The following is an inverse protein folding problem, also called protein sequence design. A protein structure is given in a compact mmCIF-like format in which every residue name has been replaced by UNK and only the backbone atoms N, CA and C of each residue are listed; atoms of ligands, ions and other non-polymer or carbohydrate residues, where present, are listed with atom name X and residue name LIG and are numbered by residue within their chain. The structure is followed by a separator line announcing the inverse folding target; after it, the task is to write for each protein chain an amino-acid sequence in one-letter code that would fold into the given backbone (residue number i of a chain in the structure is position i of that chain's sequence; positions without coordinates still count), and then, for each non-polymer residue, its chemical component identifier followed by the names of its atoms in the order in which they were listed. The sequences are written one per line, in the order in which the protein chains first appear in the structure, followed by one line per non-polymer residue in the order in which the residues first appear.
data_IF_016024913276
#
_entry.id   IF_016024913276
#
_cell.length_a   1.000
_cell.length_b   1.000
_cell.length_c   1.000
_cell.angle_alpha   90.00
_cell.angle_beta   90.00
_cell.angle_gamma   90.00
#
_symmetry.space_group_name_H-M   'P 1'
#
loop_
_entity.id
_entity.type
_entity.pdbx_description
1 polymer ?
#
# COMPACT_ATOMS: atom_id res chain seq x y z
N UNK A 1 -19.14 28.20 -1.42
CA UNK A 1 -18.29 27.04 -1.21
C UNK A 1 -17.26 27.11 -0.18
N UNK A 2 -17.26 25.80 0.68
CA UNK A 2 -17.96 25.82 1.90
C UNK A 2 -17.03 26.09 2.95
N UNK A 3 -17.08 26.26 4.10
CA UNK A 3 -16.32 26.40 5.35
C UNK A 3 -15.77 24.82 5.96
N UNK A 4 -16.61 24.19 5.58
CA UNK A 4 -16.62 22.88 6.25
C UNK A 4 -15.70 21.87 5.16
N UNK A 5 -15.57 22.52 3.67
CA UNK A 5 -14.92 21.10 2.68
C UNK A 5 -13.07 22.38 3.33
N UNK A 6 -12.86 22.97 3.61
CA UNK A 6 -11.57 23.56 3.82
C UNK A 6 -10.67 23.59 5.22
N UNK A 7 -11.93 22.92 6.24
CA UNK A 7 -11.39 22.62 7.71
C UNK A 7 -11.09 21.16 7.41
N UNK A 8 -11.77 20.60 6.46
CA UNK A 8 -11.33 19.37 6.00
C UNK A 8 -9.81 19.00 5.37
N UNK A 9 -9.79 19.74 4.06
CA UNK A 9 -8.45 19.76 3.78
C UNK A 9 -7.51 19.74 4.64
N UNK A 10 -7.82 21.01 5.39
CA UNK A 10 -6.34 21.52 6.62
C UNK A 10 -6.31 20.62 7.25
N UNK A 11 -7.45 19.35 8.03
CA UNK A 11 -7.19 18.51 9.12
C UNK A 11 -6.15 17.10 7.96
N UNK A 12 -6.28 16.85 6.91
CA UNK A 12 -6.18 16.19 6.33
C UNK A 12 -4.35 16.36 6.03
N UNK A 13 -4.19 17.81 5.81
CA UNK A 13 -2.79 18.33 5.64
C UNK A 13 -1.91 18.31 6.82
N UNK A 14 -2.96 18.72 7.68
CA UNK A 14 -1.87 17.94 9.33
C UNK A 14 -1.62 17.12 9.47
N UNK A 15 -2.80 16.29 9.38
CA UNK A 15 -2.74 14.51 9.96
C UNK A 15 -1.29 13.86 8.85
N UNK A 16 -0.84 14.31 7.56
CA UNK A 16 -0.06 14.29 6.53
C UNK A 16 1.36 14.32 6.94
N UNK A 17 1.27 15.53 7.38
CA UNK A 17 2.34 16.10 8.31
C UNK A 17 3.08 15.72 9.63
N UNK A 18 2.05 15.39 10.53
CA UNK A 18 2.01 15.25 11.69
C UNK A 18 2.69 13.45 11.21
N UNK A 19 2.51 12.65 10.56
CA UNK A 19 2.72 11.27 9.88
C UNK A 19 3.73 11.04 9.70
N UNK A 20 4.13 12.38 8.49
CA UNK A 20 6.06 12.15 8.22
C UNK A 20 6.92 12.66 9.80
N UNK A 21 6.39 13.59 10.42
CA UNK A 21 7.15 13.83 11.61
C UNK A 21 7.65 12.82 12.12
N UNK A 22 6.28 12.19 12.30
CA UNK A 22 6.94 10.39 13.41
C UNK A 22 7.55 9.68 12.30
N UNK A 23 7.11 9.80 11.01
CA UNK A 23 7.91 8.81 10.44
C UNK A 23 9.47 9.07 10.36
N UNK A 24 9.71 10.10 10.33
CA UNK A 24 11.71 10.95 10.30
C UNK A 24 12.29 10.31 11.70
N UNK A 25 11.12 10.80 12.83
CA UNK A 25 11.71 10.36 14.44
C UNK A 25 11.65 8.78 14.74
N UNK A 26 11.04 8.05 14.01
CA UNK A 26 10.56 6.52 14.02
C UNK A 26 12.25 6.20 13.73
N UNK A 27 12.18 6.64 12.30
CA UNK A 27 13.94 6.00 11.33
C UNK A 27 14.90 6.63 12.58
N UNK A 28 14.95 7.53 13.23
CA UNK A 28 16.48 7.52 14.15
C UNK A 28 16.44 6.07 14.50
N UNK A 29 15.76 5.32 15.49
CA UNK A 29 16.10 4.06 16.53
C UNK A 29 15.44 2.97 15.71
N UNK A 30 14.84 2.96 14.89
CA UNK A 30 14.26 1.47 14.09
C UNK A 30 14.86 1.27 12.29
N UNK A 31 14.91 0.27 12.48
CA UNK A 31 15.97 -0.41 11.07
C UNK A 31 14.39 -0.05 9.63
N UNK A 32 15.01 -0.47 8.60
CA UNK A 32 14.53 -0.35 7.25
C UNK A 32 12.95 -1.10 7.58
N UNK A 33 12.64 -2.19 7.69
CA UNK A 33 11.85 -3.39 7.77
C UNK A 33 10.41 -2.57 8.41
N UNK A 34 11.23 -1.96 9.96
CA UNK A 34 10.26 -1.67 10.94
C UNK A 34 9.32 -0.38 10.57
N UNK A 35 10.72 0.25 9.71
CA UNK A 35 10.08 1.92 9.40
C UNK A 35 9.21 1.50 7.96
N UNK A 36 9.46 0.64 7.06
CA UNK A 36 8.36 0.37 6.22
C UNK A 36 7.10 -0.61 6.54
N UNK A 37 7.14 -1.06 7.58
CA UNK A 37 6.07 -1.46 8.43
C UNK A 37 5.26 -0.17 8.87
N UNK A 38 5.70 0.39 9.73
CA UNK A 38 5.18 1.96 10.49
C UNK A 38 4.41 2.55 9.07
N UNK A 39 5.26 2.74 8.23
CA UNK A 39 5.04 3.76 7.39
C UNK A 39 3.13 3.07 6.50
N UNK A 40 2.99 2.00 6.96
CA UNK A 40 2.23 1.43 5.77
C UNK A 40 1.13 1.57 7.30
N UNK A 41 1.48 0.95 8.20
CA UNK A 41 0.22 1.43 9.30
C UNK A 41 -0.29 2.89 9.49
N UNK A 42 0.59 3.99 9.32
CA UNK A 42 0.19 5.39 9.51
C UNK A 42 -0.71 5.36 8.18
N UNK A 43 0.01 4.86 6.89
CA UNK A 43 -1.00 4.88 5.19
C UNK A 43 -2.07 4.34 5.46
N UNK A 44 -2.38 3.30 6.45
CA UNK A 44 -4.17 2.55 6.18
C UNK A 44 -4.53 3.50 6.92
N UNK A 45 -3.97 4.42 8.23
CA UNK A 45 -4.90 4.88 8.90
C UNK A 45 -5.19 6.26 8.01
N UNK A 46 -4.84 6.81 7.31
CA UNK A 46 -4.45 8.65 6.70
C UNK A 46 -5.78 8.01 5.61
N UNK A 47 -6.11 6.89 5.13
CA UNK A 47 -6.81 6.24 3.83
C UNK A 47 -7.58 5.68 4.38
N UNK A 48 -7.55 4.82 5.27
CA UNK A 48 -8.68 4.13 6.00
C UNK A 48 -8.86 3.17 5.15
N UNK A 49 -7.94 2.38 5.22
CA UNK A 49 -7.51 0.98 4.16
C UNK A 49 -7.48 0.12 5.27
N UNK A 50 -8.06 -1.25 4.76
CA UNK A 50 -8.06 -2.35 5.45
C UNK A 50 -6.82 -3.36 5.38
N UNK A 51 -5.65 -2.82 4.18
CA UNK A 51 -4.67 -3.70 3.61
C UNK A 51 -3.62 -2.59 3.12
N UNK A 52 -2.50 -2.74 3.43
CA UNK A 52 -1.11 -2.19 3.06
C UNK A 52 -0.08 -2.81 2.49
N UNK A 53 0.77 -2.57 1.97
CA UNK A 53 1.52 -3.41 1.67
C UNK A 53 3.12 -2.69 0.35
N UNK A 54 4.12 -3.23 0.64
CA UNK A 54 4.87 -2.38 -0.05
C UNK A 54 6.14 -3.16 -1.00
N UNK A 55 6.09 -3.14 -2.07
CA UNK A 55 7.37 -3.73 -2.97
C UNK A 55 8.23 -2.57 -4.02
N UNK A 56 9.58 -3.37 -3.61
CA UNK A 56 10.06 -2.77 -4.41
C UNK A 56 10.61 -3.27 -6.06
N UNK A 57 10.91 -2.40 -7.22
CA UNK A 57 10.79 -2.58 -8.21
C UNK A 57 12.59 -3.00 -8.06
N UNK A 58 12.68 -4.35 -8.93
CA UNK A 58 13.75 -5.03 -9.45
C UNK A 58 14.63 -4.57 -10.23
N UNK A 59 15.86 -4.70 -9.69
CA UNK A 59 17.01 -4.08 -11.41
C UNK A 59 16.52 -4.37 -12.67
N UNK A 60 15.98 -5.93 -13.09
CA UNK A 60 15.73 -6.22 -14.14
C UNK A 60 14.65 -5.32 -14.70
N UNK A 61 13.71 -4.43 -13.64
CA UNK A 61 12.46 -3.34 -13.85
C UNK A 61 11.34 -4.53 -14.27
N UNK A 62 11.54 -5.59 -14.30
CA UNK A 62 10.39 -6.98 -14.44
C UNK A 62 9.38 -7.75 -13.48
N UNK A 63 10.04 -7.57 -12.26
CA UNK A 63 9.84 -8.10 -10.97
C UNK A 63 9.51 -7.09 -10.31
N UNK A 64 8.49 -7.81 -8.90
CA UNK A 64 8.14 -7.34 -8.08
C UNK A 64 8.97 -7.59 -6.59
N UNK A 65 9.42 -7.23 -5.50
CA UNK A 65 9.74 -8.20 -4.41
C UNK A 65 8.97 -7.63 -3.62
N UNK A 66 8.34 -8.07 -2.73
CA UNK A 66 7.40 -7.15 -1.43
C UNK A 66 8.61 -7.29 -0.37
N UNK A 67 8.16 -6.26 0.12
CA UNK A 67 9.26 -6.12 1.01
C UNK A 67 8.69 -6.29 2.57
N UNK A 68 7.44 -5.61 2.65
CA UNK A 68 6.54 -5.64 4.17
C UNK A 68 4.91 -5.66 3.44
N UNK A 69 4.71 -6.22 4.82
CA UNK A 69 2.79 -5.97 5.03
C UNK A 69 2.70 -4.89 6.35
N UNK A 70 1.52 -4.15 6.14
CA UNK A 70 1.28 -3.62 7.44
C UNK A 70 0.92 -4.67 8.72
N UNK A 71 0.98 -4.53 9.54
CA UNK A 71 0.87 -5.13 11.29
C UNK A 71 -0.47 -5.74 11.01
N UNK A 72 -1.28 -5.32 10.76
CA UNK A 72 -2.94 -5.11 10.51
C UNK A 72 -2.96 -6.80 9.46
N UNK A 73 -2.28 -6.53 8.07
CA UNK A 73 -2.30 -7.04 7.18
C UNK A 73 -1.60 -8.65 7.46
N UNK A 74 -0.29 -8.52 8.15
CA UNK A 74 0.24 -9.61 9.00
C UNK A 74 -0.17 -10.62 9.64
N UNK A 75 -1.34 -9.82 10.82
CA UNK A 75 -1.97 -10.47 11.49
C UNK A 75 -3.31 -11.41 10.78
N UNK A 76 -3.89 -10.56 10.14
CA UNK A 76 -4.97 -11.36 9.04
C UNK A 76 -4.14 -12.52 8.36
N UNK A 77 -2.89 -12.18 7.60
CA UNK A 77 -2.67 -13.49 6.71
C UNK A 77 -1.87 -14.72 7.89
N UNK A 78 -1.49 -14.30 9.24
CA UNK A 78 -1.13 -15.32 10.07
C UNK A 78 -2.16 -16.07 10.45
N UNK A 79 -3.57 -15.85 10.13
CA UNK A 79 -4.89 -16.48 10.62
C UNK A 79 -5.32 -17.34 9.52
N UNK A 80 -4.49 -16.72 7.95
CA UNK A 80 -5.37 -17.27 6.75
C UNK A 80 -4.25 -18.96 6.16
N UNK A 81 -4.23 -19.52 6.01
CA UNK A 81 -3.46 -21.22 5.86
C UNK A 81 -3.38 -20.63 4.22
N UNK A 82 -2.14 -19.70 3.95
CA UNK A 82 -2.29 -19.33 2.56
C UNK A 82 -1.19 -18.61 2.16
N UNK A 83 0.56 -19.56 1.39
CA UNK A 83 1.42 -18.82 1.34
C UNK A 83 1.23 -18.06 0.00
N UNK A 84 1.54 -17.08 -0.18
CA UNK A 84 2.06 -16.16 -1.48
C UNK A 84 0.59 -15.26 -1.93
N UNK A 85 1.18 -13.96 -2.04
CA UNK A 85 0.21 -12.58 -1.99
C UNK A 85 0.31 -12.23 -3.07
N UNK A 86 1.62 -12.24 -3.20
CA UNK A 86 2.43 -11.91 -4.67
C UNK A 86 1.56 -11.87 -5.88
N UNK A 87 1.16 -10.70 -6.40
CA UNK A 87 0.21 -10.83 -8.14
C UNK A 87 1.72 -11.77 -9.06
N UNK A 88 1.38 -12.68 -9.36
CA UNK A 88 1.83 -13.34 -10.87
C UNK A 88 1.29 -13.02 -12.03
N UNK A 89 2.43 -12.91 -12.87
CA UNK A 89 2.42 -13.23 -14.16
C UNK A 89 1.59 -11.91 -14.83
N UNK A 90 0.82 -11.83 -15.64
CA UNK A 90 0.21 -10.71 -16.26
C UNK A 90 0.01 -9.64 -14.89
N UNK A 91 -0.77 -9.31 -14.08
CA UNK A 91 -0.98 -8.57 -13.12
C UNK A 91 0.33 -7.51 -12.77
N UNK A 92 1.70 -8.25 -12.23
CA UNK A 92 2.98 -7.50 -12.14
C UNK A 92 3.35 -6.98 -13.49
N UNK A 93 3.14 -7.38 -14.81
CA UNK A 93 3.41 -6.11 -15.75
C UNK A 93 2.47 -5.38 -16.29
N UNK A 94 1.20 -5.63 -15.92
CA UNK A 94 0.57 -4.54 -15.74
C UNK A 94 0.81 -3.18 -14.56
N UNK A 95 1.06 -3.31 -13.10
CA UNK A 95 1.37 -2.44 -12.19
C UNK A 95 2.51 -2.03 -12.81
N UNK A 96 4.10 -3.16 -13.22
CA UNK A 96 4.96 -2.49 -13.96
C UNK A 96 4.92 -1.14 -14.97
N UNK A 97 4.23 -1.80 -15.59
CA UNK A 97 3.66 -0.82 -17.37
C UNK A 97 3.51 0.39 -16.47
N UNK A 98 2.53 1.37 -15.49
CA UNK A 98 1.76 2.37 -14.98
C UNK A 98 2.89 2.48 -13.61
N UNK A 99 4.02 1.74 -12.95
CA UNK A 99 4.49 2.02 -12.33
C UNK A 99 5.63 3.20 -13.08
N UNK A 100 6.05 2.61 -14.17
CA UNK A 100 7.36 3.34 -14.95
C UNK A 100 6.33 4.36 -15.55
N UNK A 101 5.66 4.45 -16.19
CA UNK A 101 4.90 6.01 -16.24
C UNK A 101 4.44 6.56 -15.21
N UNK A 102 4.85 6.58 -13.68
CA UNK A 102 4.89 7.17 -13.15
C UNK A 102 3.41 7.32 -12.41
N UNK A 103 2.62 6.32 -12.78
CA UNK A 103 0.95 6.43 -12.70
C UNK A 103 0.55 5.85 -11.45
N UNK A 104 -0.43 6.57 -10.53
CA UNK A 104 -1.53 5.61 -9.44
C UNK A 104 -1.88 4.26 -10.71
N UNK A 105 -2.06 2.94 -9.60
CA UNK A 105 -2.92 2.32 -10.11
C UNK A 105 -4.11 2.34 -9.26
N UNK A 106 -5.33 2.83 -10.18
CA UNK A 106 -6.53 2.54 -9.05
C UNK A 106 -7.57 1.46 -9.57
N UNK A 107 -8.01 0.55 -8.54
CA UNK A 107 -9.35 -0.13 -8.97
C UNK A 107 -10.51 -0.03 -7.84
N UNK A 108 -11.04 0.16 -8.20
CA UNK A 108 -12.88 0.82 -7.79
C UNK A 108 -13.58 -0.20 -8.01
N UNK A 109 -13.16 -1.58 -8.49
CA UNK A 109 -14.46 -2.08 -8.83
C UNK A 109 -14.42 -3.43 -8.44
N UNK A 110 -15.16 -4.49 -8.16
CA UNK A 110 -14.95 -5.41 -7.04
C UNK A 110 -13.49 -6.22 -8.37
N UNK A 111 -12.80 -6.10 -7.06
CA UNK A 111 -11.38 -6.70 -7.87
C UNK A 111 -11.95 -8.70 -7.84
N UNK A 112 -12.53 -9.00 -7.69
CA UNK A 112 -13.02 -10.37 -8.19
C UNK A 112 -13.25 -10.39 -9.49
N UNK A 113 -13.50 -9.67 -9.99
CA UNK A 113 -13.28 -9.50 -11.72
C UNK A 113 -12.28 -9.36 -12.48
N UNK A 114 -11.60 -8.61 -11.57
CA UNK A 114 -10.32 -7.89 -12.10
C UNK A 114 -8.80 -9.20 -11.64
N UNK A 115 -8.94 -10.19 -12.16
CA UNK A 115 -7.56 -11.01 -12.25
C UNK A 115 -7.13 -11.36 -10.57
N UNK A 116 -6.89 -10.37 -9.98
CA UNK A 116 -6.27 -10.67 -8.95
C UNK A 116 -6.47 -11.93 -8.14
N UNK A 117 -5.98 -13.04 -8.60
CA UNK A 117 -6.01 -14.25 -8.21
C UNK A 117 -5.15 -14.17 -7.12
N UNK A 118 -4.33 -13.48 -6.41
CA UNK A 118 -3.32 -13.18 -5.24
C UNK A 118 -3.44 -13.21 -3.87
N UNK A 119 -4.80 -13.06 -3.87
CA UNK A 119 -5.31 -12.52 -2.59
C UNK A 119 -6.00 -13.92 -1.78
N UNK A 120 -5.14 -14.27 -0.44
CA UNK A 120 -5.54 -15.92 0.63
C UNK A 120 -7.22 -15.82 1.02
N UNK A 121 -7.48 -16.24 1.60
CA UNK A 121 -9.40 -16.52 1.87
C UNK A 121 -9.49 -15.55 2.55
N UNK A 122 -8.39 -15.09 3.37
CA UNK A 122 -9.21 -14.01 4.40
C UNK A 122 -9.46 -12.34 4.08
N UNK A 123 -8.84 -11.93 3.00
CA UNK A 123 -8.76 -10.87 1.99
C UNK A 123 -9.99 -11.36 1.04
N UNK A 124 -11.11 -11.80 0.98
CA UNK A 124 -12.85 -11.90 -0.08
C UNK A 124 -12.75 -10.96 0.40
N UNK A 125 -12.93 -9.54 1.05
CA UNK A 125 -13.65 -8.20 1.01
C UNK A 125 -12.93 -7.19 0.58
N UNK A 126 -11.94 -7.62 0.42
CA UNK A 126 -10.92 -6.27 -0.32
C UNK A 126 -11.49 -6.13 -2.24
N UNK A 127 -12.43 -4.84 -2.03
CA UNK A 127 -13.30 -4.46 -3.36
C UNK A 127 -12.70 -3.61 -4.12
N UNK A 128 -11.28 -3.13 -3.14
CA UNK A 128 -10.68 -1.66 -4.31
C UNK A 128 -9.82 -1.51 -3.64
N UNK A 129 -8.69 -1.07 -4.51
CA UNK A 129 -7.22 -0.83 -4.56
C UNK A 129 -6.86 0.20 -5.20
N UNK A 130 -5.71 0.99 -4.38
CA UNK A 130 -4.42 1.57 -4.68
C UNK A 130 -3.16 1.36 -4.70
N UNK A 131 -2.55 1.69 -5.69
CA UNK A 131 -1.04 1.90 -5.52
C UNK A 131 -0.59 2.66 -5.91
N UNK A 132 0.93 3.47 -5.34
CA UNK A 132 1.28 4.74 -5.73
C UNK A 132 2.67 4.50 -5.77
N UNK A 133 3.57 4.89 -7.04
CA UNK A 133 4.61 4.26 -7.21
C UNK A 133 5.67 5.65 -6.59
N UNK A 134 6.21 4.79 -5.55
CA UNK A 134 7.83 5.69 -4.84
C UNK A 134 8.54 5.78 -5.77
N UNK A 135 8.67 6.98 -6.11
CA UNK A 135 9.85 7.95 -7.03
C UNK A 135 11.14 8.55 -5.95
N UNK A 136 12.81 8.08 -6.32
CA UNK A 136 13.50 8.30 -5.80
C UNK A 136 13.95 9.59 -6.70
N UNK A 137 13.72 10.75 -6.44
CA UNK A 137 14.27 12.04 -7.16
C UNK A 137 15.62 12.20 -7.11
#
# INVERSE_FOLDING_TARGET
MSIAREITDQKRSEAVNATRLHLLQFAESHNLIDLLEETLNETEKLTSSSLGFYHFVDEDKKSLTLQNWSTRTQSALSSSQGNSLLPGGKEVSTWLDRIRRQKAIIHNSDLSVNHFNGFPKGFKDVTRELVIPVIKG
#
